data_IF_707395100570
#
_entry.id   IF_707395100570
#
_cell.length_a   1.000
_cell.length_b   1.000
_cell.length_c   1.000
_cell.angle_alpha   90.00
_cell.angle_beta   90.00
_cell.angle_gamma   90.00
#
_symmetry.space_group_name_H-M   'P 1'
#
loop_
_entity.id
_entity.type
_entity.pdbx_description
1 polymer ?
#
# COMPACT_ATOMS: atom_id res chain seq x y z
N UNK A 1 2.43 19.53 -22.05
CA UNK A 1 1.82 20.02 -23.56
C UNK A 1 0.44 20.19 -23.98
N UNK A 2 -0.37 19.02 -23.71
CA UNK A 2 -2.39 19.08 -23.80
C UNK A 2 -2.75 20.27 -23.38
N UNK A 3 -2.70 20.40 -21.87
CA UNK A 3 -3.08 21.96 -21.07
C UNK A 3 -1.81 22.98 -20.56
N UNK A 4 -0.97 22.71 -20.65
CA UNK A 4 0.39 23.60 -20.63
C UNK A 4 0.69 23.40 -19.11
N UNK A 5 2.28 23.78 -19.23
CA UNK A 5 3.19 23.12 -17.86
C UNK A 5 2.41 23.80 -16.76
N UNK A 6 1.94 25.15 -16.61
CA UNK A 6 1.47 25.83 -15.57
C UNK A 6 -0.44 25.24 -14.86
N UNK A 7 -1.05 24.30 -15.47
CA UNK A 7 -2.12 23.83 -15.36
C UNK A 7 -2.14 22.70 -14.87
N UNK A 8 -1.14 22.05 -14.77
CA UNK A 8 -0.97 20.51 -14.20
C UNK A 8 0.43 20.40 -13.37
N UNK A 9 0.14 19.45 -12.25
CA UNK A 9 1.45 19.60 -11.35
C UNK A 9 1.36 18.19 -10.43
N UNK A 10 2.50 17.92 -10.52
CA UNK A 10 2.31 16.42 -9.01
C UNK A 10 2.27 17.06 -7.90
N UNK A 11 1.64 15.94 -6.60
CA UNK A 11 1.10 16.29 -5.61
C UNK A 11 2.63 16.26 -4.79
N UNK A 12 2.71 16.90 -3.43
CA UNK A 12 3.77 16.69 -2.94
C UNK A 12 3.40 15.60 -1.78
N UNK A 13 4.18 15.10 -1.07
CA UNK A 13 4.05 14.19 0.01
C UNK A 13 4.66 14.43 1.10
N UNK A 14 3.80 14.59 2.16
CA UNK A 14 5.07 15.27 3.69
C UNK A 14 4.67 13.37 4.37
N UNK A 15 6.88 13.68 4.51
CA UNK A 15 6.41 12.56 5.35
C UNK A 15 7.06 12.81 6.79
N UNK A 16 6.22 12.56 7.56
CA UNK A 16 6.84 12.39 9.49
C UNK A 16 7.94 11.27 10.12
N UNK A 17 8.68 11.78 11.09
CA UNK A 17 9.26 10.97 11.48
C UNK A 17 8.38 9.53 12.37
N UNK A 18 8.24 8.53 12.29
CA UNK A 18 7.79 7.30 13.21
C UNK A 18 9.02 7.14 13.59
N UNK A 19 8.31 6.44 14.73
CA UNK A 19 8.77 5.70 16.37
C UNK A 19 10.61 5.40 15.29
N UNK A 20 10.57 4.65 14.75
CA UNK A 20 11.85 3.88 14.14
C UNK A 20 12.81 4.81 13.72
N UNK A 21 12.29 5.69 12.92
CA UNK A 21 13.09 7.03 12.07
C UNK A 21 13.60 7.92 13.25
N UNK A 22 12.74 8.44 13.81
CA UNK A 22 13.14 9.23 15.16
C UNK A 22 14.83 8.31 15.85
N UNK A 23 14.37 6.91 16.06
CA UNK A 23 15.77 6.97 17.24
C UNK A 23 16.51 6.90 16.16
N UNK A 24 16.61 6.30 14.64
CA UNK A 24 17.74 6.21 13.74
C UNK A 24 18.78 7.23 13.63
N UNK A 25 17.87 8.44 13.98
CA UNK A 25 18.45 9.58 13.23
C UNK A 25 19.08 10.05 14.37
N UNK A 26 18.49 10.64 15.35
CA UNK A 26 19.00 10.92 16.52
C UNK A 26 20.35 10.46 17.63
N UNK A 27 19.62 8.79 17.58
CA UNK A 27 21.15 7.74 18.06
C UNK A 27 22.18 7.55 17.17
N UNK A 28 21.69 7.72 15.98
CA UNK A 28 22.93 7.98 15.07
C UNK A 28 24.03 9.53 15.51
N UNK A 29 23.40 10.17 15.88
CA UNK A 29 23.86 11.95 16.07
C UNK A 29 25.00 11.66 17.46
N UNK A 30 24.13 10.74 18.11
CA UNK A 30 24.81 10.31 19.55
C UNK A 30 25.92 8.94 19.52
N UNK A 31 26.60 8.75 17.75
CA UNK A 31 27.47 8.01 17.86
C UNK A 31 26.77 6.41 17.75
N UNK A 32 25.86 6.39 17.84
CA UNK A 32 25.32 4.53 17.97
C UNK A 32 25.65 4.25 16.72
N UNK A 33 26.15 2.70 16.80
CA UNK A 33 26.62 2.37 15.68
C UNK A 33 25.11 1.35 14.54
N UNK A 34 25.37 1.33 13.94
CA UNK A 34 23.93 0.65 12.41
C UNK A 34 23.33 -0.42 13.03
N UNK A 35 24.48 -1.39 13.79
CA UNK A 35 23.32 -2.64 14.34
C UNK A 35 23.20 -2.43 15.42
N UNK A 36 22.98 -1.33 16.51
CA UNK A 36 23.02 -0.69 17.66
C UNK A 36 21.51 -0.62 17.56
N UNK A 37 21.49 0.06 16.38
CA UNK A 37 20.42 1.21 16.16
C UNK A 37 19.11 -0.19 15.51
N UNK A 38 19.71 -1.28 14.23
CA UNK A 38 18.60 -1.67 14.26
C UNK A 38 18.05 -3.02 15.18
N UNK A 39 19.10 -3.29 16.08
CA UNK A 39 18.70 -3.76 17.48
C UNK A 39 17.09 -3.28 18.17
N UNK A 40 17.85 -1.67 18.66
CA UNK A 40 16.80 -1.08 19.58
C UNK A 40 15.80 -0.99 18.68
N UNK A 41 15.46 -0.70 17.13
CA UNK A 41 14.22 -0.30 16.27
C UNK A 41 13.46 -1.62 16.16
N UNK A 42 13.99 -2.58 16.19
CA UNK A 42 13.40 -4.06 16.51
C UNK A 42 12.13 -4.30 17.14
N UNK A 43 12.59 -3.74 17.92
CA UNK A 43 12.17 -3.76 19.57
C UNK A 43 10.52 -3.30 19.55
N UNK A 44 10.76 -2.00 18.27
CA UNK A 44 8.92 -1.18 18.21
C UNK A 44 8.66 -2.25 17.21
N UNK A 45 6.97 -1.98 17.81
CA UNK A 45 6.15 -2.16 16.46
C UNK A 45 5.86 -1.67 15.39
N UNK A 46 5.34 -1.44 14.82
CA UNK A 46 4.69 -0.74 13.39
C UNK A 46 3.77 0.25 13.95
N UNK A 47 2.81 -0.11 14.46
CA UNK A 47 1.53 0.59 15.66
C UNK A 47 1.95 1.23 17.09
N UNK A 48 3.16 1.14 17.60
CA UNK A 48 3.79 1.57 18.36
C UNK A 48 4.05 3.31 18.44
N UNK A 49 4.03 4.16 19.30
CA UNK A 49 4.74 5.44 18.76
C UNK A 49 6.25 5.24 20.25
N UNK A 50 7.05 6.00 20.47
CA UNK A 50 8.18 5.61 21.09
C UNK A 50 7.57 5.65 22.44
N UNK A 51 6.93 6.64 22.94
CA UNK A 51 6.03 6.79 24.41
C UNK A 51 5.21 5.21 24.95
N UNK A 52 4.50 4.80 23.76
CA UNK A 52 4.26 3.30 24.15
C UNK A 52 5.02 2.13 23.95
N UNK A 53 6.00 1.92 22.73
CA UNK A 53 7.34 1.40 22.86
C UNK A 53 7.82 1.35 24.23
N UNK A 54 8.43 2.24 24.81
CA UNK A 54 9.00 2.17 26.05
C UNK A 54 8.48 1.93 27.42
N UNK A 55 6.96 2.07 27.28
CA UNK A 55 5.41 1.56 27.83
C UNK A 55 5.61 0.36 28.53
N UNK A 56 5.54 -0.39 26.93
CA UNK A 56 5.17 -1.90 26.86
C UNK A 56 6.13 -2.78 26.55
N UNK A 57 7.23 -2.45 26.37
CA UNK A 57 8.73 -3.21 26.13
C UNK A 57 9.21 -3.14 27.07
N UNK A 58 9.40 -3.96 28.09
CA UNK A 58 10.58 -4.13 29.06
C UNK A 58 11.94 -3.85 28.65
N UNK A 59 12.45 -4.51 27.64
CA UNK A 59 13.69 -5.03 26.51
C UNK A 59 14.08 -3.68 25.66
N UNK A 60 13.35 -2.80 25.43
CA UNK A 60 13.27 -2.18 24.78
C UNK A 60 13.42 -0.48 26.04
N UNK A 61 12.73 -0.09 26.51
CA UNK A 61 13.11 0.42 28.27
C UNK A 61 14.48 0.14 28.97
N UNK A 62 14.84 -1.05 29.07
CA UNK A 62 16.39 -1.52 29.42
C UNK A 62 17.27 -1.03 28.75
N UNK A 63 16.83 -0.60 27.32
CA UNK A 63 18.34 -0.47 26.54
C UNK A 63 18.42 0.71 26.56
N UNK A 64 16.99 1.70 26.81
CA UNK A 64 16.96 3.00 26.85
C UNK A 64 17.72 4.31 28.01
N UNK A 65 17.47 3.17 29.51
CA UNK A 65 17.97 2.90 30.23
C UNK A 65 19.77 2.64 30.58
N UNK A 66 20.16 1.76 29.42
CA UNK A 66 21.33 1.56 29.80
C UNK A 66 22.65 2.57 29.95
N UNK A 67 22.46 3.68 29.48
CA UNK A 67 23.19 4.75 28.93
C UNK A 67 22.63 6.14 28.88
N UNK A 68 23.33 7.08 29.62
CA UNK A 68 22.59 8.48 30.30
C UNK A 68 22.85 8.92 28.70
N UNK A 69 23.67 8.76 27.80
CA UNK A 69 23.40 9.23 25.89
C UNK A 69 21.89 8.79 25.48
N UNK A 70 21.30 7.50 25.79
CA UNK A 70 20.46 7.07 25.34
C UNK A 70 19.15 7.60 26.04
N UNK A 71 19.45 8.08 26.99
CA UNK A 71 17.97 8.54 27.64
C UNK A 71 18.03 10.05 27.21
N UNK A 72 18.86 10.76 27.12
CA UNK A 72 19.11 12.08 26.69
C UNK A 72 18.27 11.47 24.62
N UNK A 73 19.34 11.22 24.06
CA UNK A 73 18.47 10.57 22.74
C UNK A 73 17.40 10.39 22.56
N UNK A 74 16.47 9.78 23.46
CA UNK A 74 15.30 9.39 23.84
C UNK A 74 14.66 10.64 23.56
N UNK A 75 14.90 11.20 24.31
CA UNK A 75 14.11 12.21 24.97
C UNK A 75 14.00 13.27 23.67
N UNK A 76 14.52 13.40 22.91
CA UNK A 76 15.28 14.24 21.47
C UNK A 76 14.12 13.35 20.66
N UNK A 77 14.31 12.61 20.60
CA UNK A 77 13.51 11.30 19.76
C UNK A 77 11.92 11.22 20.08
N UNK A 78 11.66 11.62 21.31
CA UNK A 78 10.06 11.93 21.48
C UNK A 78 9.91 13.11 21.15
N UNK A 79 10.76 14.05 21.35
CA UNK A 79 10.14 15.13 20.64
C UNK A 79 9.88 15.42 19.09
N UNK A 80 10.76 14.84 18.74
CA UNK A 80 10.82 14.83 17.33
C UNK A 80 9.64 13.84 16.40
N UNK A 81 9.65 12.85 17.23
CA UNK A 81 8.27 12.00 17.03
C UNK A 81 6.80 12.45 16.31
N UNK A 82 6.86 12.34 15.12
CA UNK A 82 5.18 12.71 14.21
C UNK A 82 5.82 14.25 13.22
N UNK A 83 7.14 14.82 13.71
CA UNK A 83 7.25 16.26 12.87
C UNK A 83 7.79 16.29 11.83
N UNK A 84 7.14 16.98 10.49
CA UNK A 84 7.45 17.07 9.29
C UNK A 84 9.21 16.74 9.37
N UNK A 85 9.72 15.54 8.38
CA UNK A 85 11.31 15.39 7.56
C UNK A 85 11.67 15.46 6.26
N UNK A 86 10.44 14.75 5.44
CA UNK A 86 10.81 15.20 4.21
C UNK A 86 9.87 14.74 2.94
N UNK A 87 10.04 15.57 2.22
CA UNK A 87 9.00 16.01 1.05
C UNK A 87 9.59 15.28 0.26
N UNK A 88 8.50 14.18 -0.07
CA UNK A 88 8.27 13.18 -1.34
C UNK A 88 7.57 13.48 -2.79
N UNK A 89 7.30 13.12 -3.69
CA UNK A 89 6.34 12.95 -5.21
C UNK A 89 5.13 11.96 -4.85
N UNK A 90 3.75 12.17 -4.54
CA UNK A 90 2.71 11.48 -4.56
C UNK A 90 3.37 10.75 -5.84
N UNK A 91 2.87 9.03 -5.72
CA UNK A 91 3.46 7.97 -6.18
C UNK A 91 2.29 8.19 -7.51
N UNK A 92 1.05 8.67 -7.59
CA UNK A 92 0.07 9.14 -8.49
C UNK A 92 -0.91 10.33 -8.61
N UNK A 93 -0.44 11.24 -8.36
CA UNK A 93 -1.51 12.29 -7.73
C UNK A 93 -0.92 13.47 -8.70
N UNK A 94 -1.79 13.56 -9.75
CA UNK A 94 -1.44 14.94 -10.32
C UNK A 94 -3.05 15.83 -9.77
N UNK A 95 -2.53 17.01 -10.02
CA UNK A 95 -3.75 18.55 -9.76
C UNK A 95 -3.99 18.78 -10.97
N UNK A 96 -5.12 18.99 -11.55
CA UNK A 96 -5.29 19.84 -12.77
C UNK A 96 -5.98 20.91 -13.00
N UNK A 97 -5.89 21.97 -13.18
CA UNK A 97 -6.53 23.17 -13.28
C UNK A 97 -6.89 24.08 -14.83
N UNK A 98 -8.30 24.26 -14.60
CA UNK A 98 -8.16 25.24 -16.00
C UNK A 98 -7.70 26.74 -16.42
N UNK A 99 -7.08 27.43 -15.06
CA UNK A 99 -6.62 28.17 -14.78
C UNK A 99 -4.83 27.87 -14.17
N UNK A 100 -3.98 29.31 -14.04
CA UNK A 100 -2.43 29.03 -13.87
C UNK A 100 -2.73 28.12 -12.23
N UNK A 101 -2.47 27.17 -12.18
CA UNK A 101 -2.15 26.79 -10.34
C UNK A 101 -1.38 27.29 -9.50
N UNK A 102 -0.56 28.82 -10.41
CA UNK A 102 -0.06 29.43 -9.43
C UNK A 102 -1.13 30.82 -8.36
N UNK A 103 -2.32 30.65 -9.25
CA UNK A 103 -3.07 31.38 -8.76
C UNK A 103 -3.74 30.88 -7.91
N UNK A 104 -4.00 29.68 -7.32
CA UNK A 104 -4.96 29.39 -6.01
C UNK A 104 -3.46 28.59 -5.39
N UNK A 105 -2.40 27.73 -5.76
CA UNK A 105 -1.67 27.32 -4.89
C UNK A 105 0.27 27.35 -5.07
N UNK A 106 0.68 27.36 -4.72
CA UNK A 106 1.92 27.23 -4.60
C UNK A 106 2.49 26.02 -5.19
N UNK A 107 3.63 26.63 -5.85
CA UNK A 107 4.27 25.38 -6.84
C UNK A 107 5.49 25.45 -6.60
N UNK A 108 6.52 24.27 -6.76
CA UNK A 108 7.84 24.32 -6.81
C UNK A 108 8.14 23.65 -8.18
N UNK A 109 9.59 23.63 -8.86
CA UNK A 109 10.08 23.02 -9.43
C UNK A 109 10.33 21.14 -9.15
N UNK A 110 9.81 20.52 -9.79
CA UNK A 110 10.10 19.01 -9.38
C UNK A 110 11.28 18.39 -10.86
N UNK A 111 11.25 17.33 -10.72
CA UNK A 111 12.59 16.84 -11.99
C UNK A 111 11.77 17.03 -13.26
N UNK A 112 10.81 16.38 -13.38
CA UNK A 112 10.17 16.33 -14.33
C UNK A 112 8.79 17.01 -15.11
N UNK A 113 8.00 17.65 -13.95
CA UNK A 113 6.70 18.54 -13.75
C UNK A 113 6.83 19.50 -12.44
N UNK A 114 6.49 20.18 -12.52
CA UNK A 114 6.35 21.25 -11.41
C UNK A 114 5.58 20.25 -10.32
N UNK A 115 5.75 20.89 -9.02
CA UNK A 115 4.98 19.73 -8.04
C UNK A 115 4.35 20.82 -6.82
N UNK A 116 2.75 20.81 -6.77
CA UNK A 116 2.78 21.36 -5.24
C UNK A 116 3.37 21.32 -4.30
N UNK A 117 3.54 23.22 -3.32
CA UNK A 117 3.66 22.66 -2.11
C UNK A 117 3.01 22.06 -0.92
N UNK A 118 1.24 22.12 -1.38
CA UNK A 118 -0.28 20.98 -0.75
C UNK A 118 0.01 19.92 -1.15
N UNK A 119 -0.06 18.73 -0.04
CA UNK A 119 -0.14 17.67 -0.40
C UNK A 119 -1.75 17.68 -0.76
N UNK A 120 -2.06 15.92 -0.85
CA UNK A 120 -3.49 15.83 -1.07
C UNK A 120 -4.40 16.22 -0.98
N UNK A 121 -4.47 16.42 0.59
CA UNK A 121 -5.83 16.91 1.42
C UNK A 121 -5.75 18.72 1.34
N UNK A 122 -4.53 19.37 1.50
CA UNK A 122 -4.60 20.59 0.94
C UNK A 122 -5.31 20.83 -0.51
N UNK A 123 -4.64 20.10 -1.58
CA UNK A 123 -5.40 19.99 -3.15
C UNK A 123 -6.79 19.81 -2.90
N UNK A 124 -7.33 19.04 -2.66
CA UNK A 124 -8.52 18.93 -2.46
C UNK A 124 -9.62 20.18 -1.58
N UNK A 125 -9.06 20.37 -0.79
CA UNK A 125 -9.74 21.50 0.39
C UNK A 125 -9.94 23.04 -0.36
N UNK A 126 -8.45 22.69 -1.56
CA UNK A 126 -8.34 23.97 -2.21
C UNK A 126 -9.94 24.27 -3.71
N UNK A 127 -9.97 23.14 -3.58
CA UNK A 127 -11.13 22.85 -4.84
C UNK A 127 -10.39 22.41 -6.00
N UNK A 128 -9.36 21.82 -6.40
CA UNK A 128 -8.69 21.99 -7.53
C UNK A 128 -9.10 20.07 -8.05
N UNK A 129 -9.04 20.19 -9.10
CA UNK A 129 -9.06 18.60 -9.37
C UNK A 129 -8.13 17.28 -9.21
N UNK A 130 -8.06 16.44 -8.15
CA UNK A 130 -7.32 15.94 -8.44
C UNK A 130 -7.35 14.36 -9.02
N UNK A 131 -6.06 13.98 -9.94
CA UNK A 131 -6.21 12.96 -10.83
C UNK A 131 -5.53 11.96 -10.33
N UNK A 132 -5.73 10.74 -10.00
CA UNK A 132 -4.68 9.48 -9.59
C UNK A 132 -3.92 8.86 -10.71
N UNK A 133 -2.79 8.33 -11.19
CA UNK A 133 -2.42 8.28 -12.61
C UNK A 133 -1.57 7.14 -11.73
N UNK A 134 -1.89 5.57 -11.60
CA UNK A 134 -1.22 4.59 -11.14
C UNK A 134 -0.27 3.61 -11.81
N UNK A 135 1.03 3.60 -11.28
CA UNK A 135 1.82 2.79 -12.19
C UNK A 135 1.65 1.36 -12.06
N UNK A 136 0.57 1.03 -12.42
CA UNK A 136 0.57 -1.16 -12.13
C UNK A 136 1.34 -1.77 -13.30
N UNK A 137 2.33 -2.35 -12.40
CA UNK A 137 3.22 -3.48 -13.01
C UNK A 137 2.48 -4.44 -13.42
N UNK A 138 1.64 -4.88 -12.85
CA UNK A 138 1.41 -5.97 -13.66
C UNK A 138 0.12 -5.55 -15.40
N UNK A 139 0.23 -4.57 -15.36
CA UNK A 139 -0.33 -3.88 -16.37
C UNK A 139 0.43 -4.23 -17.76
N UNK A 140 1.84 -3.85 -16.95
CA UNK A 140 3.35 -4.22 -17.90
C UNK A 140 3.47 -5.89 -18.01
N UNK A 141 3.24 -6.45 -17.02
CA UNK A 141 3.58 -7.89 -17.08
C UNK A 141 2.15 -8.73 -17.92
N UNK A 142 1.10 -7.87 -17.51
CA UNK A 142 0.13 -8.36 -19.10
C UNK A 142 0.27 -8.43 -20.51
N UNK A 143 0.94 -7.03 -20.74
CA UNK A 143 1.22 -6.72 -21.91
C UNK A 143 2.42 -7.40 -22.49
N UNK A 144 3.07 -7.92 -21.68
CA UNK A 144 4.49 -8.49 -21.85
C UNK A 144 4.40 -10.21 -22.29
N UNK A 145 3.23 -10.65 -21.45
CA UNK A 145 2.68 -11.88 -21.54
C UNK A 145 1.95 -11.88 -23.00
N UNK A 146 1.04 -11.36 -23.43
CA UNK A 146 0.33 -11.05 -24.41
C UNK A 146 1.29 -11.11 -25.91
N UNK A 147 2.28 -9.95 -25.82
CA UNK A 147 3.72 -9.92 -26.74
C UNK A 147 4.03 -11.45 -26.66
N UNK A 148 4.84 -12.02 -25.74
CA UNK A 148 5.32 -13.26 -25.32
C UNK A 148 4.36 -14.49 -26.21
N UNK A 149 3.29 -14.03 -26.26
CA UNK A 149 2.29 -14.98 -26.80
C UNK A 149 1.94 -14.99 -28.05
N UNK A 150 2.04 -13.51 -28.84
CA UNK A 150 2.13 -13.47 -29.99
C UNK A 150 3.26 -13.62 -30.75
N UNK A 151 4.45 -13.50 -30.08
CA UNK A 151 5.63 -14.11 -30.71
C UNK A 151 6.31 -15.21 -31.22
N UNK A 152 4.94 -15.82 -29.81
CA UNK A 152 6.08 -17.81 -29.88
C UNK A 152 4.76 -18.58 -30.48
N UNK A 153 3.53 -18.02 -30.67
CA UNK A 153 2.32 -18.91 -30.81
C UNK A 153 2.10 -18.31 -31.82
N UNK A 154 2.09 -16.80 -32.22
CA UNK A 154 1.48 -16.30 -33.72
C UNK A 154 -0.08 -15.83 -33.12
N UNK A 155 -0.57 -15.81 -32.41
CA UNK A 155 -1.88 -15.21 -31.49
C UNK A 155 -1.96 -14.67 -30.83
N UNK A 156 -2.89 -13.34 -31.42
CA UNK A 156 -2.90 -12.64 -30.37
C UNK A 156 -4.16 -12.33 -29.64
N UNK A 157 -3.76 -12.36 -28.42
CA UNK A 157 -4.68 -12.05 -27.14
C UNK A 157 -5.41 -10.59 -26.93
N UNK A 158 -6.89 -10.69 -27.03
CA UNK A 158 -7.60 -9.61 -27.05
C UNK A 158 -8.31 -9.47 -25.50
N UNK A 159 -7.50 -8.84 -24.38
CA UNK A 159 -7.50 -8.94 -22.76
C UNK A 159 -9.39 -8.29 -22.99
N UNK A 160 -9.65 -7.30 -23.81
CA UNK A 160 -10.91 -7.29 -23.39
C UNK A 160 -12.13 -8.06 -23.58
N UNK A 161 -12.04 -8.91 -24.52
CA UNK A 161 -12.99 -10.64 -25.01
C UNK A 161 -12.02 -11.57 -24.00
N UNK A 162 -12.02 -11.53 -23.15
CA UNK A 162 -11.11 -12.55 -22.38
C UNK A 162 -12.60 -12.95 -21.75
N UNK A 163 -13.19 -14.52 -21.86
CA UNK A 163 -13.85 -15.47 -21.25
C UNK A 163 -13.50 -15.61 -19.79
N UNK A 164 -14.40 -14.39 -19.11
CA UNK A 164 -14.42 -14.90 -17.31
C UNK A 164 -14.78 -16.57 -17.23
N UNK A 165 -15.79 -16.41 -17.62
CA UNK A 165 -16.22 -18.09 -17.28
C UNK A 165 -15.26 -19.68 -17.78
N UNK A 166 -13.90 -18.82 -18.05
CA UNK A 166 -13.23 -20.19 -18.78
C UNK A 166 -13.00 -21.22 -17.55
N UNK A 167 -13.21 -23.06 -18.13
CA UNK A 167 -13.37 -23.66 -16.93
C UNK A 167 -12.29 -23.96 -16.64
N UNK A 168 -10.84 -23.51 -16.96
CA UNK A 168 -10.08 -24.02 -16.78
C UNK A 168 -9.52 -23.49 -15.89
N UNK A 169 -9.46 -22.19 -16.54
CA UNK A 169 -8.78 -21.19 -15.67
C UNK A 169 -9.34 -21.32 -14.11
N UNK A 170 -10.94 -21.19 -13.74
CA UNK A 170 -11.66 -21.25 -12.64
C UNK A 170 -10.82 -22.69 -12.32
N UNK A 171 -10.44 -23.77 -12.58
CA UNK A 171 -10.38 -24.73 -12.05
C UNK A 171 -8.85 -24.56 -11.52
N UNK A 172 -8.11 -24.11 -12.12
CA UNK A 172 -6.56 -23.68 -11.34
C UNK A 172 -6.94 -22.62 -10.39
N UNK A 173 -7.82 -21.79 -9.65
CA UNK A 173 -8.40 -21.63 -8.88
C UNK A 173 -8.52 -21.69 -7.56
N UNK A 174 -9.62 -23.15 -7.92
CA UNK A 174 -10.05 -23.65 -7.37
C UNK A 174 -9.35 -24.62 -6.72
N UNK A 175 -7.79 -25.48 -7.86
CA UNK A 175 -6.93 -26.23 -6.77
C UNK A 175 -6.01 -24.96 -5.83
N UNK A 176 -6.09 -23.91 -5.78
CA UNK A 176 -5.23 -23.04 -5.38
C UNK A 176 -3.49 -23.28 -6.02
N UNK A 177 -3.89 -23.04 -7.13
CA UNK A 177 -2.50 -23.05 -8.33
C UNK A 177 -2.45 -21.79 -8.39
N UNK A 178 -2.85 -20.81 -7.52
CA UNK A 178 -2.50 -19.44 -7.96
C UNK A 178 -0.72 -18.77 -7.30
N UNK A 179 0.07 -19.16 -7.69
CA UNK A 179 1.34 -18.67 -7.33
C UNK A 179 1.92 -18.05 -8.86
N UNK A 180 1.92 -16.70 -8.59
CA UNK A 180 2.63 -16.01 -9.38
C UNK A 180 1.12 -14.68 -10.09
N UNK A 181 0.04 -15.11 -9.71
CA UNK A 181 -1.46 -14.44 -10.10
C UNK A 181 -1.64 -13.36 -9.19
N UNK A 182 -1.49 -12.26 -9.24
CA UNK A 182 -1.82 -11.53 -8.85
C UNK A 182 -2.92 -10.93 -7.76
N UNK A 183 -2.79 -11.02 -6.98
CA UNK A 183 -3.92 -10.58 -5.33
C UNK A 183 -4.13 -11.88 -4.31
N UNK A 184 -3.61 -12.99 -5.34
CA UNK A 184 -3.78 -14.78 -5.40
C UNK A 184 -2.99 -15.59 -4.83
N UNK A 185 -1.66 -14.78 -4.22
CA UNK A 185 -0.41 -15.66 -4.03
C UNK A 185 0.05 -15.83 -2.39
N UNK A 186 -0.71 -15.31 -1.60
CA UNK A 186 -0.74 -15.20 -0.02
C UNK A 186 -0.89 -16.66 0.30
N UNK A 187 -0.89 -17.36 1.16
CA UNK A 187 -0.79 -18.56 1.28
C UNK A 187 -2.53 -18.48 2.36
N UNK A 188 -3.01 -16.97 3.21
CA UNK A 188 -4.61 -17.17 3.38
C UNK A 188 -5.73 -17.34 2.25
N UNK A 189 -4.89 -16.56 0.80
CA UNK A 189 -5.94 -16.47 -0.23
C UNK A 189 -6.26 -17.68 -0.84
N UNK A 190 -4.50 -18.43 -1.07
CA UNK A 190 -4.66 -19.76 -1.83
C UNK A 190 -5.85 -20.98 -0.76
N UNK A 191 -5.55 -20.59 0.73
CA UNK A 191 -6.08 -21.89 1.28
C UNK A 191 -7.74 -21.27 0.83
N UNK A 192 -8.26 -20.01 1.23
CA UNK A 192 -9.47 -19.93 0.90
C UNK A 192 -10.03 -20.00 -0.42
N UNK A 193 -9.50 -20.21 -1.42
CA UNK A 193 -9.69 -20.58 -2.89
C UNK A 193 -10.20 -21.99 -3.02
N UNK A 194 -9.20 -22.76 -1.99
CA UNK A 194 -9.29 -24.39 -1.98
C UNK A 194 -10.70 -24.70 -1.46
N UNK A 195 -11.10 -23.89 -0.26
CA UNK A 195 -12.51 -24.12 0.35
C UNK A 195 -13.83 -23.52 -0.42
N UNK A 196 -13.32 -22.05 -1.05
CA UNK A 196 -14.41 -21.56 -1.44
C UNK A 196 -14.85 -22.59 -3.19
N UNK A 197 -13.29 -23.08 -3.83
CA UNK A 197 -14.05 -24.11 -4.92
C UNK A 197 -14.78 -22.94 -6.08
N UNK A 198 -14.17 -21.77 -6.40
CA UNK A 198 -14.80 -21.14 -7.40
C UNK A 198 -15.31 -21.74 -8.95
N UNK A 199 -16.67 -21.85 -8.81
CA UNK A 199 -16.92 -22.23 -10.01
C UNK A 199 -17.78 -21.52 -11.21
N UNK A 200 -17.21 -20.17 -11.09
CA UNK A 200 -17.67 -18.91 -11.76
C UNK A 200 -16.76 -17.45 -11.22
N UNK A 201 -16.96 -16.64 -11.93
CA UNK A 201 -16.10 -15.33 -12.14
C UNK A 201 -16.40 -14.66 -10.62
N UNK A 202 -17.42 -14.55 -10.42
CA UNK A 202 -18.22 -14.04 -9.01
C UNK A 202 -17.34 -14.53 -7.57
N UNK A 203 -17.07 -15.78 -7.85
CA UNK A 203 -16.52 -16.48 -6.68
C UNK A 203 -15.20 -16.24 -6.25
N UNK A 204 -14.29 -15.77 -7.48
CA UNK A 204 -13.34 -15.32 -7.25
C UNK A 204 -13.11 -13.98 -6.79
N UNK A 205 -13.93 -13.19 -7.31
CA UNK A 205 -13.68 -11.43 -6.73
C UNK A 205 -14.60 -11.95 -5.34
N UNK A 206 -15.64 -12.57 -4.43
CA UNK A 206 -15.74 -12.80 -3.23
C UNK A 206 -14.87 -13.48 -2.54
N UNK A 207 -13.88 -14.01 -3.27
CA UNK A 207 -12.53 -14.46 -2.56
C UNK A 207 -11.22 -13.39 -2.25
N UNK A 208 -11.85 -12.41 -2.91
CA UNK A 208 -10.41 -11.65 -2.86
C UNK A 208 -11.42 -10.32 -2.04
N UNK A 209 -12.26 -10.09 -1.67
CA UNK A 209 -13.27 -9.14 -0.69
C UNK A 209 -13.09 -9.80 0.53
N UNK A 210 -13.20 -11.05 1.08
CA UNK A 210 -12.92 -12.05 2.22
C UNK A 210 -11.74 -12.25 2.58
N UNK A 211 -10.21 -12.27 1.81
CA UNK A 211 -9.08 -11.76 2.04
C UNK A 211 -8.47 -10.60 2.76
N UNK A 212 -9.42 -10.03 3.59
CA UNK A 212 -9.16 -8.75 3.88
C UNK A 212 -9.39 -8.29 5.63
N UNK A 213 -8.61 -8.23 6.43
CA UNK A 213 -8.73 -8.39 8.05
C UNK A 213 -10.24 -7.60 8.27
N UNK A 214 -11.04 -7.82 9.29
CA UNK A 214 -12.24 -8.16 9.53
C UNK A 214 -13.09 -9.07 8.51
N UNK A 215 -13.09 -8.93 7.30
CA UNK A 215 -14.04 -9.76 6.04
C UNK A 215 -13.94 -11.12 5.97
N UNK A 216 -12.31 -11.32 6.91
CA UNK A 216 -12.18 -12.99 7.06
C UNK A 216 -12.85 -13.29 7.74
N UNK A 217 -13.47 -12.81 8.93
CA UNK A 217 -14.36 -13.86 9.91
C UNK A 217 -14.97 -14.50 9.09
N UNK A 218 -15.83 -13.78 8.21
CA UNK A 218 -17.03 -14.34 7.78
C UNK A 218 -16.79 -15.22 6.66
N UNK A 219 -15.55 -15.80 6.38
CA UNK A 219 -15.13 -16.70 5.21
C UNK A 219 -15.84 -17.51 5.51
N UNK A 220 -15.79 -18.40 6.84
CA UNK A 220 -16.34 -19.78 7.13
C UNK A 220 -17.95 -19.96 6.81
N UNK A 221 -18.51 -18.92 6.90
CA UNK A 221 -20.22 -18.69 6.58
C UNK A 221 -20.19 -18.75 5.38
N UNK A 222 -19.21 -18.31 4.57
CA UNK A 222 -19.31 -17.92 2.93
C UNK A 222 -19.10 -19.29 2.21
N UNK A 223 -18.36 -19.97 2.88
CA UNK A 223 -17.95 -21.35 2.11
C UNK A 223 -19.19 -22.25 2.64
N UNK A 224 -19.22 -22.37 3.81
CA UNK A 224 -20.68 -23.38 4.33
C UNK A 224 -21.53 -23.27 3.44
N UNK A 225 -22.55 -21.10 3.11
CA UNK A 225 -23.44 -21.56 2.89
C UNK A 225 -23.41 -21.56 1.05
N UNK A 226 -22.10 -21.08 0.47
CA UNK A 226 -22.00 -22.12 -0.94
C UNK A 226 -21.91 -23.40 -1.23
N UNK A 227 -21.69 -24.14 -0.32
CA UNK A 227 -21.73 -25.86 -0.63
C UNK A 227 -23.02 -26.05 -0.17
N UNK A 228 -24.11 -25.39 0.63
CA UNK A 228 -25.46 -25.77 1.05
C UNK A 228 -25.12 -26.12 2.50
N UNK A 229 -24.26 -26.27 3.44
CA UNK A 229 -23.62 -26.76 4.62
C UNK A 229 -24.40 -25.63 5.76
N UNK A 230 -25.18 -24.57 5.17
CA UNK A 230 -25.36 -23.68 6.28
C UNK A 230 -26.77 -22.38 5.38
N UNK A 231 -28.21 -22.53 5.88
CA UNK A 231 -28.92 -21.76 5.23
C UNK A 231 -28.65 -20.14 5.16
N UNK A 232 -28.94 -19.41 3.71
CA UNK A 232 -28.67 -18.24 3.98
C UNK A 232 -30.14 -17.35 4.11
N UNK A 233 -29.89 -16.54 5.56
CA UNK A 233 -31.32 -15.95 5.68
C UNK A 233 -31.45 -14.88 5.36
N UNK A 234 -32.12 -14.79 4.52
CA UNK A 234 -32.28 -13.35 3.94
C UNK A 234 -33.37 -12.25 5.18
N UNK A 235 -33.01 -11.26 5.19
CA UNK A 235 -33.54 -10.62 6.31
C UNK A 235 -34.45 -10.08 5.42
N UNK A 236 -35.79 -10.25 5.66
CA UNK A 236 -37.04 -9.50 5.08
C UNK A 236 -36.59 -7.59 5.43
#
# INVERSE_FOLDING_TARGET
>A
DRYGSTHAAQIVTYSTFGAKQAIRDVFKRFGTPEYELSNITKKISFRDSLTSAYQRNAAFRQIINSKIEYQKAFAIAQQIEGQPRQTSIHAAGIVMSDEELTDTIPLKIGDDMLVTQYDAHAVEANGLLKMDFLGLRNLTFVQKMAEGVRERYQQEIDIAKIDLEDKKTLELFAAGRTKGIFQFEQPGAISLLRRVKPGRFEDIVATTSLNRPGASDYSDNFVKRKHGQETVDLLD
#
